data_IF_996610298941
#
_entry.id   IF_996610298941
#
_cell.length_a   1.000
_cell.length_b   1.000
_cell.length_c   1.000
_cell.angle_alpha   90.00
_cell.angle_beta   90.00
_cell.angle_gamma   90.00
#
_symmetry.space_group_name_H-M   'P 1'
#
loop_
_entity.id
_entity.type
_entity.pdbx_description
1 polymer ?
#
# COMPACT_ATOMS: atom_id res chain seq x y z
N UNK A 1 12.63 21.81 -8.68
CA UNK A 1 11.13 21.27 -8.59
C UNK A 1 10.89 20.06 -7.62
N UNK A 2 9.58 19.80 -6.87
CA UNK A 2 9.51 18.39 -6.23
C UNK A 2 9.08 17.33 -7.12
N UNK A 3 9.82 16.09 -6.91
CA UNK A 3 9.85 15.50 -7.90
C UNK A 3 8.20 14.37 -8.29
N UNK A 4 7.83 14.32 -7.01
CA UNK A 4 6.21 14.21 -7.38
C UNK A 4 5.14 15.27 -7.04
N UNK A 5 5.25 16.47 -7.39
CA UNK A 5 4.64 17.51 -7.56
C UNK A 5 3.24 17.04 -7.83
N UNK A 6 2.18 17.57 -7.82
CA UNK A 6 0.41 17.18 -8.13
C UNK A 6 0.76 15.95 -8.45
N UNK A 7 1.14 14.69 -7.76
CA UNK A 7 0.75 13.33 -8.34
C UNK A 7 0.35 12.97 -6.29
N UNK A 8 -0.81 12.16 -6.99
CA UNK A 8 -1.59 11.68 -5.83
C UNK A 8 -1.71 10.02 -5.45
N UNK A 9 -0.98 9.68 -4.41
CA UNK A 9 -1.02 8.45 -3.77
C UNK A 9 -1.51 7.93 -2.80
N UNK A 10 -2.59 7.00 -3.54
CA UNK A 10 -3.14 6.18 -2.00
C UNK A 10 -2.36 5.62 -1.59
N UNK A 11 -1.93 4.95 -0.22
CA UNK A 11 -1.70 4.66 0.74
C UNK A 11 -2.26 3.50 1.84
N UNK A 12 -2.28 2.16 1.33
CA UNK A 12 -2.80 1.32 1.94
C UNK A 12 -2.13 0.53 3.02
N UNK A 13 -2.59 0.91 4.51
CA UNK A 13 -1.75 0.44 5.29
C UNK A 13 -2.38 -0.78 6.10
N UNK A 14 -1.67 -2.54 5.88
CA UNK A 14 -2.34 -3.57 6.48
C UNK A 14 -1.29 -3.89 7.87
N UNK A 15 -1.88 -4.69 8.39
CA UNK A 15 -1.88 -5.05 9.72
C UNK A 15 -0.47 -5.52 9.70
N UNK A 16 0.81 -5.30 10.22
CA UNK A 16 1.91 -6.17 10.88
C UNK A 16 3.28 -5.12 10.88
N UNK A 17 3.47 -5.47 11.96
CA UNK A 17 5.13 -4.47 13.16
C UNK A 17 5.85 -3.55 11.57
N UNK A 18 5.80 -3.74 10.39
CA UNK A 18 6.40 -3.02 9.04
C UNK A 18 5.12 -1.89 8.63
N UNK A 19 4.16 -1.84 9.30
CA UNK A 19 3.05 -0.84 9.44
C UNK A 19 3.26 0.51 10.17
N UNK A 20 4.65 0.54 10.79
CA UNK A 20 5.60 2.06 11.42
C UNK A 20 6.63 3.06 10.12
N UNK A 21 6.72 2.02 9.20
CA UNK A 21 7.20 2.36 8.32
C UNK A 21 6.67 2.95 7.01
N UNK A 22 5.09 2.98 7.15
CA UNK A 22 4.45 3.53 6.34
C UNK A 22 4.28 5.13 6.81
N UNK A 23 4.59 5.62 8.00
CA UNK A 23 4.67 6.88 8.64
C UNK A 23 5.73 7.44 8.05
N UNK A 24 6.72 6.94 7.76
CA UNK A 24 7.81 7.23 6.80
C UNK A 24 7.54 7.43 5.32
N UNK A 25 7.03 6.58 4.96
CA UNK A 25 6.71 7.17 3.47
C UNK A 25 5.67 7.72 3.30
N UNK A 26 4.34 8.00 4.13
CA UNK A 26 3.81 9.42 4.69
C UNK A 26 4.66 10.54 4.34
N UNK A 27 5.73 10.75 5.25
CA UNK A 27 6.66 11.94 5.25
C UNK A 27 7.60 12.02 3.88
N UNK A 28 7.90 11.01 3.43
CA UNK A 28 8.90 11.31 2.25
C UNK A 28 7.95 11.20 1.34
N UNK A 29 6.56 11.08 0.72
CA UNK A 29 5.75 11.50 -0.47
C UNK A 29 5.50 13.19 -0.54
N UNK A 30 4.87 13.41 0.73
CA UNK A 30 5.18 14.64 1.01
C UNK A 30 6.17 15.59 0.85
N UNK A 31 7.01 15.41 1.07
CA UNK A 31 8.38 15.80 1.28
C UNK A 31 8.24 15.99 -0.46
N UNK A 32 8.11 15.25 -1.36
CA UNK A 32 8.49 15.32 -2.22
C UNK A 32 7.48 15.56 -3.37
N UNK A 33 6.49 16.76 -2.96
CA UNK A 33 5.03 17.33 -3.42
C UNK A 33 3.82 15.92 -3.20
N UNK A 34 3.78 14.90 -3.44
CA UNK A 34 2.71 13.98 -3.68
C UNK A 34 1.40 14.75 -2.13
N UNK A 35 0.14 14.44 -2.81
CA UNK A 35 -0.93 14.51 -1.67
C UNK A 35 -0.91 13.04 -1.70
N UNK A 36 -0.95 12.81 -0.36
CA UNK A 36 -1.33 11.49 0.37
C UNK A 36 -2.29 10.83 0.77
N UNK A 37 -3.51 10.15 0.61
CA UNK A 37 -4.38 9.65 1.52
C UNK A 37 -4.17 8.17 1.80
N UNK A 38 -4.83 7.62 2.75
CA UNK A 38 -4.64 6.63 3.75
C UNK A 38 -5.58 5.90 4.09
N UNK A 39 -5.39 4.82 4.24
CA UNK A 39 -6.32 3.72 4.27
C UNK A 39 -6.02 2.96 4.68
N UNK A 40 -6.28 2.15 5.95
CA UNK A 40 -5.88 1.54 7.25
C UNK A 40 -7.16 0.38 6.99
N UNK A 41 -6.58 -0.84 7.12
CA UNK A 41 -6.84 -1.92 7.57
C UNK A 41 -7.26 -2.25 8.88
N UNK A 42 -8.60 -2.80 9.47
CA UNK A 42 -8.80 -3.34 11.04
C UNK A 42 -7.48 -3.70 11.64
N UNK A 43 -6.57 -4.47 11.15
CA UNK A 43 -5.29 -4.65 12.00
C UNK A 43 -4.65 -3.89 12.03
N UNK A 44 -4.01 -2.88 10.86
CA UNK A 44 -3.18 -1.71 11.13
C UNK A 44 -3.50 -1.24 12.31
N UNK A 45 -4.96 -0.53 12.87
CA UNK A 45 -4.79 -0.36 13.89
C UNK A 45 -4.57 -0.48 15.08
N UNK A 46 -3.79 -1.71 15.41
CA UNK A 46 -3.35 -2.41 16.21
C UNK A 46 -1.29 -1.77 16.23
N UNK A 47 -0.94 -1.53 15.26
CA UNK A 47 0.39 -1.19 15.14
C UNK A 47 0.88 0.76 14.75
N UNK A 48 0.01 0.99 14.31
CA UNK A 48 -0.62 2.59 14.05
C UNK A 48 -1.56 2.95 14.75
N UNK A 49 -1.36 4.35 14.36
CA UNK A 49 -2.84 5.48 15.18
C UNK A 49 -3.20 6.10 13.70
N UNK A 50 -4.74 6.44 13.66
CA UNK A 50 -4.96 7.29 13.03
C UNK A 50 -4.50 8.79 13.44
N UNK A 51 -4.36 9.24 15.08
CA UNK A 51 -3.84 10.00 14.92
C UNK A 51 -2.53 10.59 14.03
N UNK A 52 -1.38 9.29 14.37
CA UNK A 52 0.00 9.79 13.94
C UNK A 52 -0.42 9.82 12.04
N UNK A 53 -0.62 8.75 11.79
CA UNK A 53 -1.34 8.58 10.17
C UNK A 53 -1.79 10.20 9.85
N UNK A 54 -3.07 10.99 10.15
CA UNK A 54 -3.82 12.15 10.03
C UNK A 54 -2.39 12.99 10.41
N UNK A 55 -1.62 13.24 11.20
CA UNK A 55 -0.98 14.32 11.44
C UNK A 55 0.09 14.23 9.97
N UNK A 56 1.18 13.07 10.07
CA UNK A 56 1.61 13.29 9.21
C UNK A 56 1.10 13.68 7.04
N UNK A 57 -0.21 13.02 7.12
CA UNK A 57 -0.73 12.77 5.93
C UNK A 57 -1.21 14.39 5.41
N UNK A 58 -1.63 14.84 6.99
CA UNK A 58 -2.47 16.22 6.75
C UNK A 58 -3.81 15.66 6.11
N UNK A 59 -4.22 14.51 5.94
CA UNK A 59 -6.00 14.17 5.25
C UNK A 59 -6.35 13.18 6.76
N UNK A 60 -8.00 13.00 6.31
CA UNK A 60 -8.73 12.37 7.36
C UNK A 60 -8.20 10.79 7.24
N UNK A 61 -8.02 9.53 7.68
CA UNK A 61 -7.61 7.97 7.67
C UNK A 61 -9.14 7.60 7.21
N UNK A 62 -8.94 6.64 6.32
CA UNK A 62 -10.03 5.63 5.69
C UNK A 62 -9.95 4.64 6.33
N UNK A 63 -11.16 3.76 7.06
CA UNK A 63 -11.07 2.38 7.31
C UNK A 63 -12.10 1.72 7.37
N UNK A 64 -13.49 2.46 7.30
CA UNK A 64 -14.36 1.48 7.28
C UNK A 64 -15.66 1.54 5.48
N UNK A 65 -15.74 0.77 5.11
CA UNK A 65 -16.25 0.69 4.10
C UNK A 65 -17.41 1.28 3.88
N UNK A 66 -18.17 1.28 5.29
CA UNK A 66 -19.45 2.26 5.07
C UNK A 66 -19.16 2.77 6.34
N UNK A 67 -19.40 3.92 6.20
CA UNK A 67 -18.91 5.25 6.70
C UNK A 67 -20.14 6.16 7.29
N UNK A 68 -20.86 6.15 8.38
CA UNK A 68 -22.73 6.39 8.63
C UNK A 68 -22.91 8.07 8.87
N UNK A 69 -21.21 8.87 8.80
CA UNK A 69 -21.16 10.20 8.80
C UNK A 69 -21.51 10.67 7.52
N UNK A 70 -21.07 9.90 5.83
CA UNK A 70 -21.35 10.66 4.89
C UNK A 70 -22.18 9.55 4.33
N UNK A 71 -23.06 9.00 4.24
CA UNK A 71 -23.44 8.21 3.21
C UNK A 71 -23.96 8.37 1.54
N UNK A 72 -23.68 9.88 1.25
CA UNK A 72 -23.64 9.90 0.33
C UNK A 72 -22.17 9.48 -0.83
N UNK A 73 -21.49 9.74 -0.14
CA UNK A 73 -20.04 9.28 -1.16
C UNK A 73 -19.39 7.97 -0.56
N UNK A 74 -19.82 7.36 -1.66
CA UNK A 74 -19.37 5.79 -1.56
C UNK A 74 -17.02 5.78 -1.97
N UNK A 75 -16.74 6.07 -0.11
CA UNK A 75 -15.29 6.08 -0.55
C UNK A 75 -14.88 5.36 -1.20
N UNK A 76 -14.99 4.23 -1.69
CA UNK A 76 -13.90 3.68 -2.35
C UNK A 76 -14.32 3.32 -3.81
N UNK A 77 -15.33 4.46 -4.31
CA UNK A 77 -15.16 4.86 -5.56
C UNK A 77 -14.31 6.03 -5.96
N UNK A 78 -14.62 7.46 -4.65
CA UNK A 78 -13.88 8.60 -4.74
C UNK A 78 -12.47 8.62 -4.55
N UNK A 79 -12.01 7.51 -3.91
CA UNK A 79 -10.82 7.27 -3.05
C UNK A 79 -10.01 6.54 -4.76
N UNK A 80 -10.83 5.65 -5.26
CA UNK A 80 -10.35 5.02 -6.43
C UNK A 80 -9.94 5.54 -7.62
N UNK A 81 -10.70 6.54 -7.72
CA UNK A 81 -10.63 7.76 -9.00
C UNK A 81 -9.65 8.49 -8.60
N UNK A 82 -9.35 9.18 -7.43
CA UNK A 82 -9.15 10.12 -6.94
C UNK A 82 -7.23 10.55 -6.88
N UNK A 83 -6.83 8.53 -7.03
CA UNK A 83 -5.52 8.83 -7.02
C UNK A 83 -4.51 8.57 -8.32
N UNK A 84 -3.88 8.77 -8.20
CA UNK A 84 -2.55 8.25 -9.43
C UNK A 84 -2.14 7.42 -9.45
N UNK A 85 -1.89 6.73 -8.22
CA UNK A 85 -1.18 5.10 -8.11
C UNK A 85 -1.87 4.74 -6.50
N UNK A 86 -1.13 3.46 -6.70
CA UNK A 86 -2.39 2.92 -5.28
C UNK A 86 -0.51 2.26 -4.93
N UNK A 87 -0.42 2.59 -3.25
CA UNK A 87 0.98 1.50 -2.78
C UNK A 87 0.14 1.18 -1.76
N UNK A 88 0.57 -0.44 -1.77
CA UNK A 88 0.28 -1.01 -0.37
C UNK A 88 1.30 -1.39 0.20
N UNK A 89 1.46 -0.79 1.89
CA UNK A 89 3.04 -0.70 2.51
C UNK A 89 2.43 -0.79 3.95
N UNK A 90 2.35 -2.22 4.72
CA UNK A 90 2.89 -3.22 4.21
C UNK A 90 1.62 -3.95 3.49
N UNK A 91 1.58 -4.89 2.64
CA UNK A 91 1.04 -5.36 2.27
C UNK A 91 1.02 -7.08 3.43
N UNK A 92 0.23 -7.33 3.40
CA UNK A 92 0.61 -9.16 4.72
C UNK A 92 0.01 -10.06 3.49
N UNK A 93 -0.01 -11.13 3.82
CA UNK A 93 -0.08 -12.62 3.38
C UNK A 93 -2.07 -12.93 2.93
N UNK A 94 -2.34 -12.12 4.24
CA UNK A 94 -4.26 -12.43 4.33
C UNK A 94 -4.43 -11.32 3.00
N UNK A 95 -3.91 -10.50 3.05
CA UNK A 95 -4.08 -9.02 1.87
C UNK A 95 -4.10 -9.80 0.52
N UNK A 96 -2.86 -10.59 0.28
CA UNK A 96 -2.51 -10.55 -1.09
C UNK A 96 -3.20 -11.78 -1.03
N UNK A 97 -3.73 -12.98 -0.27
CA UNK A 97 -4.53 -13.95 -0.57
C UNK A 97 -5.79 -13.82 -0.96
N UNK A 98 -6.35 -12.21 -0.04
CA UNK A 98 -7.91 -11.46 -0.64
C UNK A 98 -7.80 -11.24 -1.90
N UNK A 99 -6.93 -10.22 -2.30
CA UNK A 99 -6.86 -9.84 -3.79
C UNK A 99 -6.69 -10.50 -5.16
N UNK A 100 -5.81 -11.64 -4.66
CA UNK A 100 -5.80 -12.78 -5.99
C UNK A 100 -7.01 -13.43 -5.78
N UNK A 101 -8.16 -13.48 -4.94
CA UNK A 101 -9.10 -14.26 -5.01
C UNK A 101 -10.57 -13.40 -5.49
N UNK A 102 -10.37 -11.87 -5.64
CA UNK A 102 -11.04 -10.80 -5.94
C UNK A 102 -11.98 -10.56 -4.36
N UNK A 103 -11.68 -11.37 -3.35
CA UNK A 103 -12.70 -10.87 -2.28
C UNK A 103 -12.73 -9.33 -1.82
N UNK A 104 -13.81 -8.75 -1.75
CA UNK A 104 -14.06 -7.31 -1.19
C UNK A 104 -14.92 -7.04 -0.09
N UNK A 105 -14.85 -7.63 1.04
CA UNK A 105 -14.86 -7.57 2.28
C UNK A 105 -14.56 -6.33 3.09
N UNK A 106 -13.93 -5.49 2.86
CA UNK A 106 -13.31 -4.30 3.19
C UNK A 106 -13.15 -3.43 2.52
N UNK A 107 -12.74 -2.34 2.75
CA UNK A 107 -12.32 -0.68 2.22
C UNK A 107 -10.99 -1.02 1.42
N UNK A 108 -10.33 -1.55 2.03
CA UNK A 108 -8.94 -1.61 1.28
C UNK A 108 -8.94 -2.64 -0.10
N UNK A 109 -9.91 -3.63 -0.07
CA UNK A 109 -9.69 -4.67 -1.05
C UNK A 109 -10.79 -4.40 -2.21
N UNK A 110 -11.90 -3.73 -1.38
CA UNK A 110 -13.16 -3.44 -2.65
C UNK A 110 -12.72 -2.13 -3.64
N UNK A 111 -12.21 -1.56 -2.39
CA UNK A 111 -11.25 -0.50 -3.29
C UNK A 111 -9.66 -1.07 -4.15
N UNK A 112 -9.36 -1.53 -4.09
CA UNK A 112 -7.90 -1.85 -4.95
C UNK A 112 -9.15 -2.73 -6.25
N UNK A 113 -9.88 -3.48 -5.98
CA UNK A 113 -11.37 -4.25 -7.53
C UNK A 113 -11.58 -3.25 -8.18
N UNK A 114 -11.87 -2.08 -7.69
CA UNK A 114 -13.07 -0.32 -7.72
C UNK A 114 -11.88 0.18 -9.30
N UNK A 115 -10.42 0.02 -8.34
CA UNK A 115 -9.65 0.86 -9.22
C UNK A 115 -9.15 0.13 -10.57
N UNK A 116 -8.58 0.79 -11.33
CA UNK A 116 -7.72 1.11 -12.79
C UNK A 116 -6.64 1.61 -12.82
N UNK A 117 -5.87 1.77 -11.51
CA UNK A 117 -4.82 2.34 -11.39
C UNK A 117 -3.78 1.70 -11.12
N UNK A 118 -2.27 1.41 -11.33
CA UNK A 118 -1.40 1.13 -10.93
C UNK A 118 -1.73 0.30 -9.45
N UNK A 119 -1.08 -0.42 -9.48
CA UNK A 119 -1.00 -1.19 -7.87
C UNK A 119 0.36 -1.47 -7.41
N UNK A 120 0.92 -1.36 -6.61
CA UNK A 120 2.26 -1.47 -6.05
C UNK A 120 2.09 -2.32 -4.71
N UNK A 121 2.85 -3.58 -4.30
CA UNK A 121 2.70 -3.63 -3.21
C UNK A 121 3.98 -4.08 -2.33
N UNK A 122 4.30 -3.38 -1.32
CA UNK A 122 5.48 -4.20 -0.23
C UNK A 122 5.13 -4.85 0.56
N UNK A 123 5.33 -5.73 0.77
CA UNK A 123 5.24 -7.04 0.94
C UNK A 123 6.28 -7.25 2.46
N UNK A 124 5.21 -7.73 3.93
CA UNK A 124 6.20 -7.95 5.27
C UNK A 124 5.25 -9.02 5.75
N UNK A 125 5.49 -9.75 5.76
CA UNK A 125 5.76 -11.39 6.68
C UNK A 125 6.94 -11.89 7.29
N UNK A 126 6.41 -12.98 7.84
CA UNK A 126 7.87 -14.11 8.20
C UNK A 126 8.35 -14.87 7.27
N UNK A 127 9.60 -15.17 7.52
CA UNK A 127 9.64 -16.16 5.94
C UNK A 127 8.96 -17.40 5.76
N UNK A 128 8.40 -18.15 6.46
CA UNK A 128 7.43 -19.32 6.72
C UNK A 128 6.15 -19.00 5.70
N UNK A 129 5.83 -17.60 5.88
CA UNK A 129 4.51 -16.76 5.33
C UNK A 129 5.34 -16.59 3.63
N UNK A 130 6.06 -16.22 3.80
CA UNK A 130 6.53 -15.66 2.41
C UNK A 130 6.50 -16.86 1.59
N UNK A 131 7.79 -17.78 1.86
CA UNK A 131 8.07 -19.19 1.14
C UNK A 131 7.05 -20.11 1.09
N UNK A 132 5.78 -19.78 1.95
CA UNK A 132 4.39 -20.60 1.47
C UNK A 132 4.06 -20.81 0.15
N UNK A 133 3.83 -22.09 -0.27
CA UNK A 133 3.44 -22.34 -1.22
C UNK A 133 2.17 -21.58 -1.94
N UNK A 134 1.23 -21.27 -1.16
CA UNK A 134 0.11 -20.37 -1.58
C UNK A 134 0.30 -19.00 -1.26
N UNK A 135 0.85 -18.52 -0.85
CA UNK A 135 1.50 -17.21 -0.69
C UNK A 135 2.29 -16.93 -2.25
N UNK A 136 3.31 -17.69 -2.53
CA UNK A 136 3.81 -17.73 -3.97
C UNK A 136 2.88 -17.51 -4.80
N UNK A 137 1.78 -18.76 -4.84
CA UNK A 137 0.79 -18.91 -5.98
C UNK A 137 0.26 -17.34 -5.96
N UNK A 138 -0.22 -17.16 -5.29
CA UNK A 138 -1.51 -15.73 -4.78
C UNK A 138 -0.35 -14.29 -5.06
N UNK A 139 0.80 -14.43 -5.35
CA UNK A 139 1.47 -12.99 -5.46
C UNK A 139 1.79 -13.04 -6.75
N UNK A 140 2.10 -14.59 -7.87
CA UNK A 140 2.28 -14.59 -9.11
C UNK A 140 0.87 -14.18 -9.60
N UNK A 141 0.08 -14.49 -9.69
CA UNK A 141 -1.61 -14.23 -9.84
C UNK A 141 -1.43 -12.92 -9.91
N UNK A 142 -1.50 -12.47 -9.09
CA UNK A 142 -1.63 -10.64 -8.78
C UNK A 142 -0.52 -9.97 -9.57
N UNK A 143 0.63 -10.51 -10.17
CA UNK A 143 1.84 -10.26 -10.83
C UNK A 143 1.08 -10.50 -12.13
N UNK A 144 0.50 -11.72 -12.20
CA UNK A 144 -0.22 -11.35 -14.01
C UNK A 144 -0.98 -10.57 -13.96
N UNK A 145 -1.76 -10.12 -12.74
CA UNK A 145 -3.12 -9.08 -13.04
C UNK A 145 -2.04 -7.84 -13.37
N UNK A 146 -0.88 -7.79 -13.48
CA UNK A 146 -0.29 -6.44 -13.56
C UNK A 146 0.05 -5.58 -12.56
N UNK A 147 -0.10 -6.08 -10.92
CA UNK A 147 0.23 -5.15 -9.75
C UNK A 147 1.70 -5.60 -9.83
N UNK A 148 2.40 -4.71 -9.49
CA UNK A 148 3.88 -4.46 -9.40
C UNK A 148 4.35 -5.00 -7.51
N UNK A 149 5.84 -6.09 -7.47
CA UNK A 149 5.81 -6.21 -6.34
C UNK A 149 6.94 -5.09 -6.13
N UNK A 150 7.53 -4.42 -5.10
CA UNK A 150 8.98 -3.66 -4.71
C UNK A 150 9.05 -5.06 -3.28
N UNK A 151 10.03 -6.12 -2.92
CA UNK A 151 10.48 -6.31 -2.53
C UNK A 151 9.57 -7.78 -1.96
N UNK A 152 9.58 -8.44 -1.57
CA UNK A 152 10.69 -8.25 0.24
C UNK A 152 12.06 -7.88 -0.06
N UNK A 153 12.53 -7.32 1.02
CA UNK A 153 14.15 -7.93 0.92
C UNK A 153 14.36 -8.92 2.10
N UNK A 154 15.77 -9.40 2.05
CA UNK A 154 16.37 -10.28 2.79
C UNK A 154 16.93 -9.62 4.06
N UNK A 155 16.74 -9.96 5.27
CA UNK A 155 16.90 -9.61 6.53
C UNK A 155 16.50 -9.84 8.03
N UNK A 156 16.98 -9.30 8.98
CA UNK A 156 16.31 -9.82 10.31
C UNK A 156 14.83 -9.24 10.44
N UNK A 157 14.06 -10.29 10.90
CA UNK A 157 12.76 -9.87 11.02
C UNK A 157 12.49 -9.41 12.96
N UNK A 158 11.32 -9.32 12.84
CA UNK A 158 10.83 -8.73 14.45
C UNK A 158 10.37 -10.25 15.09
N UNK A 159 10.53 -11.30 14.66
CA UNK A 159 10.24 -12.77 15.23
C UNK A 159 11.74 -13.20 15.37
N UNK A 160 12.72 -12.56 14.91
CA UNK A 160 13.86 -13.35 15.24
C UNK A 160 14.50 -13.88 14.24
N UNK A 161 13.52 -14.38 13.29
CA UNK A 161 13.98 -14.73 11.75
C UNK A 161 14.91 -14.13 11.00
N UNK A 162 15.85 -14.76 10.27
CA UNK A 162 16.34 -14.05 9.12
C UNK A 162 16.44 -14.74 7.87
N UNK A 163 15.83 -13.78 6.88
CA UNK A 163 15.61 -14.57 5.46
C UNK A 163 14.51 -12.93 4.73
N UNK A 164 13.84 -13.42 3.26
CA UNK A 164 13.23 -13.23 2.52
C UNK A 164 11.47 -12.45 3.84
N UNK A 165 11.35 -11.86 3.59
CA UNK A 165 9.98 -11.34 4.41
C UNK A 165 9.71 -9.77 4.81
N UNK A 166 11.00 -9.45 5.17
CA UNK A 166 11.39 -7.99 5.38
C UNK A 166 10.63 -6.93 4.66
N UNK A 167 9.68 -6.27 5.37
CA UNK A 167 9.79 -5.05 4.33
C UNK A 167 11.16 -4.00 3.61
N UNK A 168 10.59 -3.78 2.10
CA UNK A 168 11.28 -2.50 1.61
C UNK A 168 11.50 -1.77 2.45
N UNK A 169 12.91 -1.10 2.37
CA UNK A 169 12.86 0.18 2.83
C UNK A 169 12.45 1.25 2.50
N UNK A 170 11.88 2.28 3.26
CA UNK A 170 10.97 3.84 2.91
C UNK A 170 11.27 4.47 0.97
N UNK A 171 12.75 4.50 1.65
CA UNK A 171 13.40 5.15 0.55
C UNK A 171 13.60 4.57 -1.01
N UNK A 172 14.12 3.14 -0.88
CA UNK A 172 13.77 2.14 -1.79
C UNK A 172 12.47 1.86 -2.82
N UNK A 173 11.08 2.01 -1.93
CA UNK A 173 9.71 2.17 -2.51
C UNK A 173 9.35 3.63 -3.41
N UNK A 174 9.86 4.84 -2.44
CA UNK A 174 9.78 5.76 -2.86
C UNK A 174 10.96 6.00 -4.62
N UNK A 175 11.77 5.45 -4.27
CA UNK A 175 12.72 5.32 -5.28
C UNK A 175 11.95 4.38 -6.91
N UNK A 176 11.52 3.36 -6.29
CA UNK A 176 10.67 2.73 -7.70
C UNK A 176 9.49 3.32 -8.03
N UNK A 177 9.35 4.31 -7.19
CA UNK A 177 7.38 4.84 -7.67
C UNK A 177 8.23 5.91 -8.67
N UNK A 178 9.39 6.62 -8.48
CA UNK A 178 9.88 7.82 -8.86
C UNK A 178 10.41 6.86 -10.36
N UNK A 179 10.93 6.63 -10.44
CA UNK A 179 11.39 5.68 -11.71
C UNK A 179 10.06 4.81 -12.84
N UNK A 180 8.59 4.62 -12.06
CA UNK A 180 7.44 4.56 -12.57
C UNK A 180 6.68 5.82 -13.07
N UNK A 181 6.65 6.93 -12.49
CA UNK A 181 6.24 8.31 -13.31
C UNK A 181 7.44 8.77 -13.97
N UNK A 182 8.75 8.38 -13.78
CA UNK A 182 9.55 9.28 -15.04
C UNK A 182 9.36 8.50 -16.33
N UNK A 183 9.26 7.13 -15.89
CA UNK A 183 9.02 5.89 -17.36
C UNK A 183 7.60 6.52 -18.12
N UNK A 184 6.58 6.68 -17.64
CA UNK A 184 5.06 7.18 -17.81
C UNK A 184 5.26 7.95 -18.96
N UNK A 185 6.23 9.43 -18.02
CA UNK A 185 6.42 10.63 -18.83
C UNK A 185 7.20 10.67 -20.22
N UNK A 186 8.43 9.45 -20.24
CA UNK A 186 9.06 9.19 -21.22
C UNK A 186 7.84 8.59 -22.49
N UNK A 187 7.44 7.86 -22.06
CA UNK A 187 6.51 6.89 -23.57
C UNK A 187 4.98 7.83 -23.70
N UNK A 188 5.25 8.85 -23.16
CA UNK A 188 3.91 10.12 -23.66
C UNK A 188 4.49 11.37 -24.46
N UNK A 189 6.04 10.97 -24.88
CA UNK A 189 6.70 12.03 -25.66
C UNK A 189 6.77 11.21 -27.27
#
# INVERSE_FOLDING_TARGET
MKKLENKKILLIICGGIAAYKSLELIRLFKKMGASVKTVVTKNAKKFVTDLSIASLSQDKVYSDLFNHENEAEMDHISLSRWADLILIAPITANTISKLSHGLADDLASTLVLASNKQVFLAPAMNVRMWEHESNKKNINKLVSYGYRLIGPEIGDMACGEYGEGKMTEPQNIINNILNYFENLRKNKK
#
